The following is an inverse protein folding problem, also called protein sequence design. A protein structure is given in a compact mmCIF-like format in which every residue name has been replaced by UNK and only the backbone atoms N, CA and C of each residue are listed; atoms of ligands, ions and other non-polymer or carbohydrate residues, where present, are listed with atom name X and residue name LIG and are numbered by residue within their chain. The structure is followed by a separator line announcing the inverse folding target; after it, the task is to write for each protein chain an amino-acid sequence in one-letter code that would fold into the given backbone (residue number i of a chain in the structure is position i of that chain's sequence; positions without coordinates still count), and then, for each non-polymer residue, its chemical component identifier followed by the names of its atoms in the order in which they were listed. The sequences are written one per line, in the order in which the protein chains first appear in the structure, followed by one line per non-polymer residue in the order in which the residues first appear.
data_IF_286105653955
#
_entry.id   IF_286105653955
#
_cell.length_a   1.000
_cell.length_b   1.000
_cell.length_c   1.000
_cell.angle_alpha   90.00
_cell.angle_beta   90.00
_cell.angle_gamma   90.00
#
_symmetry.space_group_name_H-M   'P 1'
#
loop_
_entity.id
_entity.type
_entity.pdbx_description
1 polymer ?
#
# COMPACT_ATOMS: atom_id res chain seq x y z
N UNK A 1 -14.36 -11.45 21.66
CA UNK A 1 -13.59 -12.51 20.27
C UNK A 1 -12.86 -11.68 18.99
N UNK A 2 -11.77 -12.15 18.89
CA UNK A 2 -11.18 -11.32 17.84
C UNK A 2 -12.22 -11.21 16.64
N UNK A 3 -12.78 -10.06 15.92
CA UNK A 3 -13.55 -9.97 14.70
C UNK A 3 -12.99 -10.24 14.00
N UNK A 4 -13.25 -11.66 12.42
CA UNK A 4 -12.94 -11.27 11.57
C UNK A 4 -12.86 -10.85 10.50
N UNK A 5 -11.99 -10.51 9.61
CA UNK A 5 -12.02 -9.67 8.32
C UNK A 5 -12.23 -10.72 7.01
N UNK A 6 -12.00 -9.99 5.51
CA UNK A 6 -12.38 -10.47 4.02
C UNK A 6 -11.37 -11.82 4.31
N UNK A 7 -10.02 -11.88 4.01
CA UNK A 7 -9.19 -12.76 4.28
C UNK A 7 -8.54 -13.08 5.33
N UNK A 8 -8.64 -12.48 7.01
CA UNK A 8 -8.28 -13.18 8.22
C UNK A 8 -9.42 -13.35 8.43
N UNK A 9 -9.36 -14.62 8.92
CA UNK A 9 -10.55 -15.25 9.56
C UNK A 9 -9.65 -15.97 11.33
N UNK A 10 -10.31 -15.13 12.00
CA UNK A 10 -10.23 -15.38 13.46
C UNK A 10 -10.75 -16.53 13.74
N UNK A 11 -10.06 -17.15 15.10
CA UNK A 11 -10.12 -18.41 15.71
C UNK A 11 -10.40 -17.89 16.66
N UNK A 12 -11.16 -18.86 17.56
CA UNK A 12 -11.50 -18.76 19.22
C UNK A 12 -10.32 -17.60 20.16
N UNK A 13 -9.15 -18.63 19.90
CA UNK A 13 -7.96 -17.60 20.79
C UNK A 13 -7.13 -16.62 19.90
N UNK A 14 -7.73 -15.94 18.43
CA UNK A 14 -6.84 -15.67 17.85
C UNK A 14 -6.93 -13.98 18.32
N UNK A 15 -5.72 -13.32 18.36
CA UNK A 15 -5.35 -12.23 19.06
C UNK A 15 -3.82 -11.53 19.02
N UNK A 16 -4.53 -10.11 18.05
CA UNK A 16 -3.82 -9.24 17.60
C UNK A 16 -2.60 -8.06 18.29
N UNK A 17 -2.87 -8.22 19.28
CA UNK A 17 -1.52 -7.58 20.68
C UNK A 17 -0.73 -8.33 20.82
N UNK A 18 -0.74 -9.88 20.94
CA UNK A 18 0.58 -10.78 21.57
C UNK A 18 1.57 -11.10 20.70
N UNK A 19 2.50 -10.25 20.03
CA UNK A 19 3.45 -10.95 19.03
C UNK A 19 5.29 -10.27 19.30
N UNK A 20 6.16 -11.03 18.21
CA UNK A 20 7.74 -10.55 18.70
C UNK A 20 7.58 -10.30 17.32
N UNK A 21 8.50 -8.93 17.32
CA UNK A 21 8.79 -8.39 16.43
C UNK A 21 10.07 -9.19 16.24
N UNK A 22 10.02 -9.82 14.61
CA UNK A 22 11.31 -10.24 13.46
C UNK A 22 12.15 -9.64 12.57
N UNK A 23 13.32 -9.33 12.55
CA UNK A 23 14.25 -9.05 11.32
C UNK A 23 14.09 -9.65 10.50
N UNK A 24 13.73 -9.06 9.35
CA UNK A 24 13.67 -9.30 8.23
C UNK A 24 14.89 -9.12 7.24
N UNK A 25 15.72 -10.16 7.03
CA UNK A 25 17.10 -9.84 6.30
C UNK A 25 16.83 -9.15 4.72
N UNK A 26 16.17 -10.40 4.32
CA UNK A 26 15.88 -9.96 2.18
C UNK A 26 15.17 -8.60 2.53
N UNK A 27 14.31 -8.22 2.83
CA UNK A 27 13.45 -7.05 3.12
C UNK A 27 14.59 -5.91 3.61
N UNK A 28 15.20 -6.11 3.97
CA UNK A 28 16.49 -5.18 5.00
C UNK A 28 17.70 -4.61 4.01
N UNK A 29 18.04 -5.67 4.01
CA UNK A 29 18.91 -5.77 1.99
C UNK A 29 18.41 -4.72 0.88
N UNK A 30 17.24 -5.29 0.71
CA UNK A 30 16.44 -4.18 -0.13
C UNK A 30 16.37 -2.70 0.12
N UNK A 31 15.67 -2.78 1.17
CA UNK A 31 15.66 -1.26 1.63
C UNK A 31 16.78 -0.75 1.82
N UNK A 32 17.86 -0.92 2.65
CA UNK A 32 19.21 -0.58 2.71
C UNK A 32 19.61 -0.03 1.56
N UNK A 33 20.11 -1.04 0.44
CA UNK A 33 20.71 -0.85 -0.85
C UNK A 33 19.84 -0.20 -2.00
N UNK A 34 18.43 0.17 -1.65
CA UNK A 34 17.81 1.17 -2.93
C UNK A 34 18.24 2.07 -2.07
N UNK A 35 18.22 2.61 -0.18
CA UNK A 35 18.38 4.05 -0.48
C UNK A 35 19.91 4.12 -0.22
N UNK A 36 20.52 3.49 0.24
CA UNK A 36 21.98 3.65 0.42
C UNK A 36 22.74 4.26 -1.19
N UNK A 37 21.90 3.63 -2.54
CA UNK A 37 22.14 3.96 -3.71
C UNK A 37 21.82 5.28 -4.10
N UNK A 38 20.31 5.50 -3.52
CA UNK A 38 19.36 6.52 -3.97
C UNK A 38 20.52 7.79 -3.15
N UNK A 39 20.80 7.69 -1.58
CA UNK A 39 21.55 8.93 -1.15
C UNK A 39 22.88 8.95 -1.73
N UNK A 40 23.41 8.16 -2.33
CA UNK A 40 25.01 8.37 -2.48
C UNK A 40 25.11 8.57 -4.29
N UNK A 41 24.11 8.36 -4.89
CA UNK A 41 24.26 7.94 -6.04
C UNK A 41 23.42 9.03 -6.84
N UNK A 42 22.16 9.56 -5.89
CA UNK A 42 21.04 10.23 -6.34
C UNK A 42 21.76 11.80 -6.74
N UNK A 43 22.62 12.18 -6.27
CA UNK A 43 23.21 13.66 -6.12
C UNK A 43 23.99 13.35 -7.23
N UNK A 44 24.87 12.44 -7.02
CA UNK A 44 25.97 12.41 -8.34
C UNK A 44 25.56 12.09 -9.86
N UNK A 45 24.80 11.45 -10.00
CA UNK A 45 23.68 10.94 -11.38
C UNK A 45 22.56 11.79 -11.53
N UNK A 46 22.33 13.14 -10.55
CA UNK A 46 21.29 13.76 -11.11
C UNK A 46 21.13 14.34 -12.26
N UNK A 47 19.70 14.80 -13.23
CA UNK A 47 20.08 15.33 -14.48
C UNK A 47 18.32 15.77 -14.72
N UNK A 48 18.17 16.88 -15.23
CA UNK A 48 16.97 16.89 -15.30
C UNK A 48 15.90 15.62 -16.26
N UNK A 49 16.67 14.62 -17.15
CA UNK A 49 16.22 13.87 -17.67
C UNK A 49 15.72 12.81 -16.58
N UNK A 50 16.64 12.22 -15.27
CA UNK A 50 16.07 11.54 -15.04
C UNK A 50 15.17 11.67 -13.98
N UNK A 51 15.38 12.98 -13.24
CA UNK A 51 13.82 13.55 -12.45
C UNK A 51 13.05 13.81 -13.05
N UNK A 52 12.26 13.52 -14.49
CA UNK A 52 11.22 13.55 -14.65
C UNK A 52 11.12 12.47 -15.26
N UNK A 53 12.06 11.36 -15.18
CA UNK A 53 11.58 9.97 -15.87
C UNK A 53 11.36 9.64 -14.10
N UNK A 54 11.99 10.10 -12.96
CA UNK A 54 11.50 9.81 -11.26
C UNK A 54 10.29 10.13 -11.74
N UNK A 55 9.78 11.36 -11.80
CA UNK A 55 8.57 11.74 -11.59
C UNK A 55 7.09 10.90 -12.07
N UNK A 56 7.47 10.78 -13.62
CA UNK A 56 6.61 10.03 -14.33
C UNK A 56 6.30 8.61 -13.63
N UNK A 57 7.54 7.83 -13.50
CA UNK A 57 7.63 6.54 -13.21
C UNK A 57 6.71 6.45 -11.72
N UNK A 58 7.50 7.23 -10.92
CA UNK A 58 6.42 7.66 -9.11
C UNK A 58 5.09 7.29 -9.73
N UNK A 59 4.64 8.56 -10.42
CA UNK A 59 3.29 8.53 -10.42
C UNK A 59 2.51 7.26 -11.37
N UNK A 60 3.09 6.76 -12.30
CA UNK A 60 3.04 5.42 -12.99
C UNK A 60 2.56 4.12 -12.03
N UNK A 61 3.63 4.21 -11.01
CA UNK A 61 4.00 3.09 -10.68
C UNK A 61 3.04 2.79 -8.55
N UNK A 62 2.85 4.38 -8.27
CA UNK A 62 2.47 4.98 -7.19
C UNK A 62 0.82 5.16 -7.36
N UNK A 63 0.56 5.82 -8.62
CA UNK A 63 -1.19 6.06 -9.00
C UNK A 63 -1.74 4.88 -9.60
N UNK A 64 -1.08 4.12 -10.71
CA UNK A 64 -1.61 3.08 -11.43
C UNK A 64 -1.57 2.07 -10.89
N UNK A 65 -0.15 1.82 -10.25
CA UNK A 65 0.06 0.67 -9.55
C UNK A 65 -0.36 0.31 -7.94
N UNK A 66 0.06 0.87 -7.33
CA UNK A 66 -0.05 0.51 -5.59
C UNK A 66 -1.56 1.34 -5.35
N UNK A 67 -2.00 2.52 -5.66
CA UNK A 67 -3.31 2.68 -5.09
C UNK A 67 -4.38 1.89 -5.99
N UNK A 68 -4.53 2.36 -7.39
CA UNK A 68 -5.43 1.74 -7.94
C UNK A 68 -5.30 -0.11 -7.99
N UNK A 69 -4.18 -0.05 -8.59
CA UNK A 69 -4.06 -1.46 -8.72
C UNK A 69 -3.99 -2.57 -7.42
N UNK A 70 -2.99 -2.89 -7.03
CA UNK A 70 -2.91 -3.13 -5.32
C UNK A 70 -3.95 -2.98 -4.35
N UNK A 71 -4.48 -1.77 -4.16
CA UNK A 71 -4.85 -1.49 -3.00
C UNK A 71 -6.59 -1.53 -3.09
N UNK A 72 -6.58 -0.55 -4.26
CA UNK A 72 -8.23 -0.56 -4.51
C UNK A 72 -8.64 -1.77 -4.99
N UNK A 73 -8.25 -2.07 -5.98
CA UNK A 73 -8.71 -3.38 -7.05
C UNK A 73 -8.53 -4.61 -6.52
N UNK A 74 -6.81 -5.17 -6.43
CA UNK A 74 -6.44 -6.26 -5.41
C UNK A 74 -6.93 -6.61 -4.20
N UNK A 75 -6.97 -5.91 -3.62
CA UNK A 75 -6.72 -6.00 -1.79
C UNK A 75 -8.35 -6.09 -1.67
N UNK A 76 -8.83 -4.98 -1.90
CA UNK A 76 -10.17 -4.18 -1.42
C UNK A 76 -11.36 -4.55 -2.22
N UNK A 77 -10.67 -4.98 -3.48
CA UNK A 77 -12.16 -5.42 -4.41
C UNK A 77 -13.45 -4.13 -4.50
N UNK A 78 -12.58 -2.98 -4.53
CA UNK A 78 -13.47 -2.07 -5.04
C UNK A 78 -14.22 -1.55 -6.26
N UNK A 79 -13.68 -2.14 -7.21
CA UNK A 79 -14.18 -2.20 -8.50
C UNK A 79 -13.73 -3.59 -9.09
N UNK A 80 -14.52 -3.72 -10.63
CA UNK A 80 -13.77 -4.86 -11.23
C UNK A 80 -13.30 -4.15 -12.52
N UNK A 81 -12.39 -4.97 -13.36
CA UNK A 81 -11.85 -4.81 -14.75
C UNK A 81 -11.52 -6.01 -15.10
N UNK A 82 -11.55 -6.31 -16.77
CA UNK A 82 -10.76 -7.33 -17.11
C UNK A 82 -9.64 -7.95 -17.05
N UNK A 83 -9.33 -9.00 -16.83
CA UNK A 83 -8.20 -9.83 -16.23
C UNK A 83 -6.77 -9.09 -16.54
N UNK A 84 -6.74 -8.75 -18.38
CA UNK A 84 -5.58 -8.11 -18.74
C UNK A 84 -5.17 -6.60 -18.22
N UNK A 85 -6.14 -6.19 -18.06
CA UNK A 85 -5.72 -4.64 -17.18
C UNK A 85 -5.57 -4.60 -15.56
N UNK A 86 -6.52 -5.94 -14.63
CA UNK A 86 -6.24 -6.55 -13.47
C UNK A 86 -4.76 -6.58 -13.36
N UNK A 87 -3.93 -7.29 -14.26
CA UNK A 87 -2.60 -7.78 -14.37
C UNK A 87 -1.58 -6.88 -14.61
N UNK A 88 -1.97 -5.96 -15.86
CA UNK A 88 -1.35 -4.85 -15.75
C UNK A 88 -1.24 -3.99 -14.48
N UNK A 89 -2.29 -3.22 -13.80
CA UNK A 89 -2.06 -2.36 -12.62
C UNK A 89 -1.50 -3.15 -11.55
N UNK A 90 -1.58 -4.66 -11.41
CA UNK A 90 -0.82 -5.40 -9.83
C UNK A 90 0.70 -5.08 -10.88
N UNK A 91 1.24 -5.38 -11.67
CA UNK A 91 2.36 -5.43 -12.59
C UNK A 91 2.98 -4.08 -11.98
N UNK A 92 2.41 -2.91 -12.37
CA UNK A 92 2.57 -1.67 -11.93
C UNK A 92 3.03 -1.50 -10.62
N UNK A 93 2.54 -1.82 -9.46
CA UNK A 93 1.83 -1.71 -8.26
C UNK A 93 3.31 -2.90 -7.62
N UNK A 94 3.51 -4.09 -8.81
CA UNK A 94 4.77 -4.46 -7.82
C UNK A 94 6.15 -4.11 -8.10
N UNK A 95 5.96 -3.03 -8.99
CA UNK A 95 7.42 -2.46 -9.88
C UNK A 95 7.71 -0.88 -8.41
N UNK A 96 6.87 -0.53 -7.47
CA UNK A 96 6.98 0.11 -6.60
C UNK A 96 8.05 -0.68 -5.35
N UNK A 97 8.49 -2.19 -5.36
CA UNK A 97 9.33 -2.85 -4.97
C UNK A 97 9.01 -2.81 -3.25
N UNK A 98 7.80 -2.51 -2.73
CA UNK A 98 7.66 -3.26 -1.69
C UNK A 98 7.40 -4.70 -1.17
N UNK A 99 6.81 -5.56 -1.73
CA UNK A 99 6.62 -6.88 -1.98
C UNK A 99 5.64 -7.67 -3.61
N UNK A 100 5.40 -8.51 -3.51
CA UNK A 100 4.82 -8.88 -4.34
C UNK A 100 3.12 -9.30 -4.52
N UNK A 101 2.08 -9.74 -5.34
CA UNK A 101 0.95 -9.49 -4.93
C UNK A 101 0.57 -10.24 -3.44
N UNK A 102 1.14 -11.27 -3.57
CA UNK A 102 0.61 -11.94 -2.05
C UNK A 102 1.03 -11.40 -0.97
N UNK A 103 1.97 -11.35 -0.97
CA UNK A 103 3.06 -10.14 0.36
C UNK A 103 2.53 -9.34 0.50
N UNK A 104 1.65 -8.20 -0.66
CA UNK A 104 1.13 -6.91 -0.15
C UNK A 104 -0.41 -7.22 0.07
N UNK A 105 -0.84 -8.13 0.21
CA UNK A 105 -2.77 -8.68 0.15
C UNK A 105 -2.15 -9.35 1.89
N UNK A 106 -1.38 -10.14 2.23
CA UNK A 106 -1.03 -9.90 3.25
C UNK A 106 -0.66 -8.94 4.56
N UNK A 107 0.09 -8.37 3.92
CA UNK A 107 0.87 -7.53 4.74
C UNK A 107 -0.02 -6.30 5.49
N UNK A 108 -1.55 -5.87 4.29
CA UNK A 108 -2.51 -4.96 4.36
C UNK A 108 -3.11 -5.56 5.06
N UNK A 109 -3.58 -7.10 4.87
CA UNK A 109 -5.15 -7.58 5.66
C UNK A 109 -4.73 -7.77 6.84
N UNK A 110 -3.46 -8.22 7.07
CA UNK A 110 -3.51 -8.73 8.60
C UNK A 110 -3.19 -7.15 9.38
N UNK A 111 -2.24 -6.48 8.91
CA UNK A 111 -2.59 -5.02 9.82
C UNK A 111 -4.18 -4.72 9.70
N UNK A 112 -4.89 -4.37 8.63
CA UNK A 112 -6.10 -3.94 8.80
C UNK A 112 -6.70 -4.82 9.74
N UNK A 113 -6.65 -6.08 9.76
CA UNK A 113 -7.31 -6.71 10.79
C UNK A 113 -7.36 -6.54 12.51
N UNK A 114 -5.98 -6.40 12.44
CA UNK A 114 -5.03 -6.07 13.52
C UNK A 114 -5.93 -4.59 14.56
N UNK A 115 -5.77 -3.57 13.62
CA UNK A 115 -6.09 -2.21 13.92
C UNK A 115 -7.64 -2.28 14.01
N UNK A 116 -8.36 -3.02 13.06
CA UNK A 116 -10.06 -3.40 13.89
C UNK A 116 -10.43 -4.30 15.04
N UNK A 117 -9.57 -4.77 15.72
CA UNK A 117 -9.28 -5.04 17.21
C UNK A 117 -9.94 -3.99 17.74
N UNK A 118 -9.86 -4.72 19.63
CA UNK A 118 -9.74 -3.69 20.38
C UNK A 118 -8.45 -2.98 20.99
N UNK A 119 -7.85 -4.24 20.64
CA UNK A 119 -6.06 -3.95 21.41
C UNK A 119 -5.32 -4.29 20.11
N UNK A 120 -4.37 -3.99 19.70
CA UNK A 120 -3.64 -4.65 18.71
C UNK A 120 -1.95 -4.24 18.76
N UNK A 121 -1.17 -5.39 18.50
CA UNK A 121 0.68 -4.61 18.48
C UNK A 121 1.01 -3.45 18.04
N UNK A 122 1.76 -2.79 18.32
CA UNK A 122 2.47 -1.69 18.55
C UNK A 122 2.95 -1.50 16.89
N UNK A 123 3.47 -2.52 16.46
CA UNK A 123 4.28 -2.84 15.01
C UNK A 123 2.86 -2.25 14.24
N UNK A 124 1.42 -2.82 13.97
CA UNK A 124 0.60 -2.30 13.21
C UNK A 124 -0.09 -1.57 13.78
N UNK A 125 0.04 -0.65 14.76
CA UNK A 125 -0.56 0.20 15.32
C UNK A 125 0.28 1.28 15.27
N UNK A 126 1.57 1.54 14.21
CA UNK A 126 2.50 2.33 14.20
C UNK A 126 2.85 3.42 15.65
N UNK A 127 2.62 2.84 17.23
CA UNK A 127 3.04 3.34 18.14
C UNK A 127 4.79 3.63 18.46
N UNK A 128 5.17 3.26 17.94
CA UNK A 128 6.65 3.42 18.05
C UNK A 128 7.31 4.90 17.96
N UNK A 129 8.44 5.50 18.37
CA UNK A 129 8.96 6.32 18.17
C UNK A 129 9.00 6.32 16.60
N UNK A 130 9.21 7.52 16.22
CA UNK A 130 9.52 8.31 14.94
C UNK A 130 10.78 7.00 14.07
N UNK A 131 11.57 6.89 14.62
CA UNK A 131 13.09 5.94 13.82
C UNK A 131 12.39 4.60 14.37
N UNK A 132 12.39 4.45 15.76
CA UNK A 132 11.33 2.98 15.94
C UNK A 132 10.89 2.81 15.35
N UNK A 133 9.69 3.53 14.67
CA UNK A 133 8.46 2.94 13.59
C UNK A 133 9.55 2.74 12.35
N UNK A 134 10.27 3.16 11.81
CA UNK A 134 10.89 3.59 10.37
C UNK A 134 11.70 1.82 10.62
N UNK A 135 12.30 1.84 11.63
CA UNK A 135 12.95 0.75 11.64
C UNK A 135 12.00 -0.83 11.76
N UNK A 136 10.93 -0.62 12.56
CA UNK A 136 9.85 -2.09 12.36
C UNK A 136 9.26 -1.66 10.85
N UNK A 137 8.89 -0.51 10.38
CA UNK A 137 8.17 -0.83 9.45
C UNK A 137 9.00 -1.07 7.93
N UNK A 138 10.19 -0.54 7.96
CA UNK A 138 11.02 -0.94 6.96
C UNK A 138 11.67 -2.46 7.12
N UNK A 139 11.81 -2.66 8.15
CA UNK A 139 13.23 -4.15 8.16
C UNK A 139 12.55 -5.02 9.22
N UNK A 140 11.51 -5.05 9.49
CA UNK A 140 10.67 -6.10 10.31
C UNK A 140 9.41 -6.58 9.75
N UNK A 141 8.67 -7.41 10.78
CA UNK A 141 7.48 -8.02 10.76
C UNK A 141 7.11 -8.20 12.02
N UNK A 142 5.64 -8.64 12.49
CA UNK A 142 5.43 -9.25 14.09
C UNK A 142 4.77 -10.40 13.38
N UNK A 143 5.26 -11.50 14.20
CA UNK A 143 4.99 -12.84 14.18
C UNK A 143 3.99 -13.09 15.60
N UNK A 144 2.61 -12.78 15.43
CA UNK A 144 1.46 -13.09 16.63
C UNK A 144 1.53 -14.47 16.66
N UNK A 145 1.65 -14.68 18.14
CA UNK A 145 1.37 -16.10 18.97
C UNK A 145 0.61 -16.57 18.61
N UNK A 146 -1.19 -15.84 18.33
CA UNK A 146 -2.18 -16.78 17.90
C UNK A 146 -2.69 -15.72 16.56
N UNK A 147 -2.29 -16.19 15.77
CA UNK A 147 -2.44 -15.40 14.51
C UNK A 147 -4.02 -15.90 13.93
N UNK A 148 -4.50 -14.69 12.96
CA UNK A 148 -5.56 -14.89 12.48
C UNK A 148 -5.19 -16.27 11.42
N UNK A 149 -6.45 -17.13 10.53
CA UNK A 149 -5.74 -17.62 9.27
C UNK A 149 -6.21 -17.07 8.00
N UNK A 150 -5.05 -17.16 7.47
CA UNK A 150 -5.47 -15.87 6.08
C UNK A 150 -5.56 -17.28 4.95
N UNK A 151 -6.44 -16.56 4.34
CA UNK A 151 -7.13 -16.96 3.06
C UNK A 151 -7.54 -16.29 2.06
N UNK A 152 -6.40 -16.08 1.20
CA UNK A 152 -6.54 -15.91 -0.34
C UNK A 152 -7.78 -16.61 -1.33
N UNK A 153 -8.41 -15.88 -2.02
CA UNK A 153 -9.48 -16.41 -2.52
C UNK A 153 -8.99 -17.81 -3.94
N UNK A 154 -9.19 -18.73 -4.63
CA UNK A 154 -8.38 -19.37 -5.36
C UNK A 154 -8.43 -19.45 -6.74
N UNK A 155 -9.25 -17.89 -7.41
CA UNK A 155 -8.91 -17.28 -8.74
C UNK A 155 -7.71 -16.08 -8.39
N UNK A 156 -7.04 -15.73 -7.68
CA UNK A 156 -5.89 -14.81 -7.31
C UNK A 156 -4.51 -15.70 -6.31
N UNK A 157 -5.12 -16.50 -6.07
CA UNK A 157 -4.24 -17.67 -5.33
C UNK A 157 -3.57 -18.90 -6.45
N UNK A 158 -4.81 -19.10 -7.35
CA UNK A 158 -3.97 -19.69 -8.28
C UNK A 158 -3.34 -19.09 -9.78
N UNK A 159 -3.65 -17.80 -9.50
CA UNK A 159 -3.37 -16.99 -10.85
C UNK A 159 -1.48 -17.63 -11.24
N UNK A 160 -1.10 -18.16 -11.95
CA UNK A 160 0.28 -18.11 -12.42
C UNK A 160 1.09 -16.88 -12.43
N UNK A 161 0.72 -15.76 -13.22
CA UNK A 161 1.24 -14.77 -12.98
C UNK A 161 1.43 -13.88 -11.47
N UNK A 162 0.31 -13.75 -10.59
CA UNK A 162 0.71 -13.69 -9.40
C UNK A 162 1.77 -14.16 -8.88
N UNK A 163 1.44 -15.50 -9.13
CA UNK A 163 2.60 -16.08 -8.46
C UNK A 163 3.95 -16.29 -8.57
N UNK A 164 4.10 -16.26 -9.96
CA UNK A 164 5.61 -15.44 -10.78
C UNK A 164 6.20 -14.00 -10.27
N UNK A 165 5.05 -12.87 -10.20
CA UNK A 165 5.45 -11.54 -9.53
C UNK A 165 5.85 -11.98 -8.21
N UNK A 166 4.84 -12.65 -7.46
CA UNK A 166 4.88 -13.10 -5.76
C UNK A 166 6.75 -13.39 -5.65
N UNK A 167 7.05 -14.27 -6.41
CA UNK A 167 8.44 -15.12 -6.36
C UNK A 167 9.65 -14.14 -6.76
N UNK A 168 9.49 -13.49 -7.83
CA UNK A 168 10.29 -12.59 -8.39
C UNK A 168 9.99 -10.98 -8.21
N UNK A 169 9.35 -10.13 -7.14
CA UNK A 169 8.68 -8.88 -7.47
C UNK A 169 10.19 -8.00 -7.12
N UNK A 170 11.31 -8.25 -6.77
CA UNK A 170 12.41 -7.83 -6.98
C UNK A 170 13.36 -7.42 -7.50
N UNK A 171 13.09 -8.49 -8.58
CA UNK A 171 14.04 -9.08 -10.10
C UNK A 171 12.96 -8.47 -11.00
N UNK A 172 11.85 -8.06 -10.48
CA UNK A 172 11.28 -7.44 -11.92
C UNK A 172 11.93 -5.94 -12.25
N UNK A 173 12.25 -5.29 -11.26
CA UNK A 173 12.98 -4.14 -11.60
C UNK A 173 14.35 -4.59 -12.59
N UNK A 174 14.53 -5.61 -13.11
CA UNK A 174 16.33 -5.63 -13.71
C UNK A 174 15.73 -5.50 -15.47
N UNK A 175 14.76 -5.91 -16.32
CA UNK A 175 14.17 -5.14 -17.44
C UNK A 175 13.96 -3.71 -17.43
N UNK A 176 13.84 -3.34 -16.53
CA UNK A 176 13.68 -1.63 -16.33
C UNK A 176 15.15 -0.77 -15.91
N UNK A 177 15.51 -1.77 -15.41
CA UNK A 177 17.15 -1.40 -15.45
C UNK A 177 17.79 -1.71 -16.41
N UNK A 178 17.83 -2.37 -17.10
CA UNK A 178 18.36 -2.66 -18.37
C UNK A 178 18.02 -1.46 -19.45
N UNK A 179 16.48 -1.34 -19.51
CA UNK A 179 15.58 -0.09 -20.32
C UNK A 179 16.59 1.37 -20.11
N UNK A 180 16.45 1.69 -19.08
CA UNK A 180 16.83 2.68 -18.33
C UNK A 180 18.21 3.00 -18.78
N UNK A 181 19.09 1.67 -18.49
CA UNK A 181 20.22 1.77 -18.65
C UNK A 181 20.67 2.16 -20.18
N UNK A 182 19.83 1.64 -21.41
CA UNK A 182 19.95 1.92 -22.39
C UNK A 182 19.21 3.35 -23.31
N UNK A 183 18.69 4.00 -22.44
CA UNK A 183 18.10 5.48 -22.78
C UNK A 183 18.73 6.27 -21.69
N UNK A 184 19.21 6.15 -20.57
CA UNK A 184 19.71 7.45 -20.03
C UNK A 184 20.59 6.59 -19.48
N UNK A 185 21.89 5.86 -19.84
CA UNK A 185 22.85 5.24 -18.75
C UNK A 185 22.45 5.35 -17.43
N UNK A 186 23.42 5.46 -16.46
CA UNK A 186 22.99 4.96 -14.81
C UNK A 186 22.69 5.99 -14.22
N UNK A 187 22.83 7.18 -14.85
CA UNK A 187 21.64 8.35 -14.47
C UNK A 187 20.07 8.08 -14.10
N UNK A 188 19.46 7.13 -15.42
CA UNK A 188 18.36 6.75 -15.23
C UNK A 188 17.94 5.67 -14.45
N UNK A 189 19.04 4.45 -14.42
CA UNK A 189 18.70 3.70 -13.50
C UNK A 189 18.78 3.93 -11.99
N UNK A 190 19.63 5.10 -11.55
CA UNK A 190 19.69 5.41 -10.13
C UNK A 190 18.27 6.14 -9.67
N UNK A 191 17.86 6.68 -10.88
CA UNK A 191 16.26 7.75 -10.68
C UNK A 191 15.30 6.70 -10.62
N UNK A 192 15.08 6.47 -11.74
CA UNK A 192 14.16 5.49 -12.08
C UNK A 192 14.09 4.17 -11.31
N UNK A 193 15.16 3.31 -10.42
CA UNK A 193 14.73 2.15 -9.78
C UNK A 193 15.17 2.84 -7.99
N UNK A 194 16.27 3.02 -7.94
CA UNK A 194 17.09 3.42 -6.17
C UNK A 194 16.21 4.30 -5.59
N UNK A 195 16.44 5.71 -6.42
CA UNK A 195 15.86 6.86 -6.01
C UNK A 195 14.05 6.57 -5.67
N UNK A 196 13.49 6.09 -6.94
CA UNK A 196 12.10 6.06 -7.02
C UNK A 196 11.65 4.85 -5.92
N UNK A 197 12.33 3.21 -5.49
CA UNK A 197 11.80 2.85 -4.87
C UNK A 197 12.20 3.28 -3.42
N UNK A 198 13.12 3.95 -2.84
CA UNK A 198 13.79 4.47 -1.38
C UNK A 198 12.59 5.70 -1.27
N UNK A 199 12.37 6.47 -2.12
CA UNK A 199 11.57 7.55 -1.81
C UNK A 199 10.32 7.17 -1.34
N UNK A 200 9.19 5.97 -2.53
CA UNK A 200 8.29 5.59 -2.61
C UNK A 200 7.87 4.43 -1.09
N UNK A 201 9.28 3.65 -0.86
CA UNK A 201 9.21 3.00 0.33
C UNK A 201 9.07 3.61 1.76
N UNK A 202 9.33 4.66 1.59
CA UNK A 202 9.87 6.00 2.58
C UNK A 202 8.37 6.75 2.46
N UNK A 203 7.81 7.13 1.81
CA UNK A 203 6.76 7.96 1.57
C UNK A 203 5.46 6.99 2.33
N UNK A 204 5.14 6.22 1.60
CA UNK A 204 4.42 4.73 1.84
C UNK A 204 4.54 4.91 4.11
N UNK A 205 5.96 4.70 4.40
CA UNK A 205 5.91 4.70 5.69
C UNK A 205 5.68 6.02 6.64
N UNK A 206 5.99 6.86 6.11
CA UNK A 206 5.46 8.28 6.44
C UNK A 206 3.96 8.47 6.40
N UNK A 207 3.33 8.15 5.14
CA UNK A 207 1.94 8.10 5.19
C UNK A 207 1.35 7.11 6.55
N UNK A 208 1.65 5.94 6.69
CA UNK A 208 1.04 5.21 7.42
C UNK A 208 1.46 6.10 9.19
N UNK A 209 2.89 6.06 9.38
CA UNK A 209 3.06 6.76 10.53
C UNK A 209 2.24 7.69 11.08
N UNK A 210 2.41 8.78 10.55
CA UNK A 210 1.45 10.07 10.63
C UNK A 210 -0.22 9.73 10.62
N UNK A 211 -0.88 8.94 9.95
CA UNK A 211 -1.92 8.86 9.64
C UNK A 211 -2.83 7.58 10.74
N UNK A 212 -1.62 7.34 11.45
CA UNK A 212 -2.58 6.15 12.51
C UNK A 212 -2.25 6.79 13.70
N UNK A 213 -1.62 7.97 13.63
CA UNK A 213 -1.68 8.92 15.05
C UNK A 213 -2.98 9.59 15.57
N UNK A 214 -2.52 10.80 14.91
CA UNK A 214 -3.59 12.17 15.44
C UNK A 214 -3.59 13.06 13.87
N UNK A 215 -4.78 13.77 13.87
CA UNK A 215 -5.11 14.47 12.91
C UNK A 215 -6.16 14.77 12.57
N UNK A 216 -6.58 15.29 11.35
CA UNK A 216 -8.25 15.45 10.86
C UNK A 216 -8.82 14.15 10.26
N UNK A 217 -10.10 13.74 10.93
CA UNK A 217 -10.90 13.23 10.53
C UNK A 217 -12.17 13.67 10.46
N UNK A 218 -12.85 12.93 9.29
CA UNK A 218 -14.61 13.28 9.26
C UNK A 218 -15.51 11.92 9.55
N UNK A 219 -14.93 11.08 10.42
CA UNK A 219 -15.10 9.67 10.16
C UNK A 219 -14.69 8.73 11.47
N UNK A 220 -15.34 8.43 12.65
CA UNK A 220 -14.58 7.43 13.69
C UNK A 220 -15.75 6.30 13.46
N UNK A 221 -14.56 5.19 13.73
CA UNK A 221 -15.13 4.11 14.24
C UNK A 221 -14.87 3.27 15.25
N UNK A 222 -16.04 3.26 16.12
CA UNK A 222 -15.47 2.88 17.70
C UNK A 222 -15.63 1.30 17.79
N UNK A 223 -14.89 0.99 19.35
CA UNK A 223 -14.31 -0.09 19.77
C UNK A 223 -13.27 -0.50 18.96
N UNK A 224 -12.25 0.24 18.13
CA UNK A 224 -11.34 -0.77 17.59
C UNK A 224 -10.06 -0.09 17.90
N UNK A 225 -8.63 -0.26 17.82
CA UNK A 225 -7.51 -0.23 18.13
C UNK A 225 -7.02 1.44 17.96
N UNK A 226 -7.32 1.24 16.34
CA UNK A 226 -6.58 2.35 15.70
C UNK A 226 -7.64 3.35 14.72
N UNK A 227 -7.47 4.63 14.74
CA UNK A 227 -8.14 5.43 13.82
C UNK A 227 -7.06 5.61 12.94
N UNK A 228 -7.62 5.81 12.02
CA UNK A 228 -7.02 6.59 11.00
C UNK A 228 -7.49 7.81 10.33
N UNK A 229 -6.53 8.58 10.13
CA UNK A 229 -6.52 10.44 10.13
C UNK A 229 -6.22 10.84 8.42
N UNK A 230 -6.92 11.84 8.37
CA UNK A 230 -6.48 12.38 6.68
C UNK A 230 -5.03 13.01 6.81
N UNK A 231 -4.81 13.15 5.73
CA UNK A 231 -3.54 14.34 5.74
C UNK A 231 -3.72 14.62 4.03
N UNK A 232 -4.60 15.48 4.38
CA UNK A 232 -5.04 16.18 3.27
C UNK A 232 -3.78 16.97 2.49
N UNK A 233 -2.81 17.90 3.05
CA UNK A 233 -1.35 18.49 2.32
C UNK A 233 -0.78 17.02 1.95
N UNK A 234 -0.93 15.93 2.14
CA UNK A 234 0.13 15.10 1.17
C UNK A 234 -0.89 14.42 -0.06
N UNK A 235 -2.45 14.60 -0.29
CA UNK A 235 -3.46 14.05 -1.06
C UNK A 235 -2.82 14.07 -2.66
N UNK A 236 -1.68 15.16 -3.47
CA UNK A 236 -1.62 15.10 -4.63
C UNK A 236 -0.12 14.52 -4.68
N UNK A 237 0.56 13.87 -3.55
CA UNK A 237 1.83 13.34 -3.66
C UNK A 237 1.64 11.64 -3.55
N UNK A 238 0.23 11.43 -2.63
CA UNK A 238 -0.29 10.10 -2.19
C UNK A 238 -1.10 9.96 -2.96
N UNK A 239 -1.26 10.72 -4.30
CA UNK A 239 -2.38 10.08 -5.11
C UNK A 239 -3.93 9.98 -4.53
N UNK A 240 -4.28 10.43 -3.21
CA UNK A 240 -5.67 10.56 -2.48
C UNK A 240 -5.35 9.42 -1.43
N UNK A 241 -3.97 8.65 -1.64
CA UNK A 241 -4.08 7.45 -0.77
C UNK A 241 -3.69 8.35 1.27
N UNK A 242 -3.49 9.47 1.19
CA UNK A 242 -3.64 10.22 2.56
C UNK A 242 -5.06 10.66 3.09
N UNK A 243 -6.01 10.00 2.28
CA UNK A 243 -7.50 10.41 2.84
C UNK A 243 -7.62 8.97 3.91
N UNK A 244 -6.73 8.94 4.96
CA UNK A 244 -6.26 7.24 5.47
C UNK A 244 -7.71 7.04 6.36
N UNK A 245 -8.28 8.46 6.95
CA UNK A 245 -9.97 8.23 8.27
C UNK A 245 -10.14 7.65 7.12
N UNK A 246 -10.55 8.58 5.57
CA UNK A 246 -12.03 7.96 5.34
C UNK A 246 -12.01 6.54 4.78
N UNK A 247 -10.29 6.69 4.08
CA UNK A 247 -10.26 4.60 3.91
C UNK A 247 -10.55 3.74 4.89
N UNK A 248 -9.72 4.08 6.12
CA UNK A 248 -10.34 3.64 7.59
C UNK A 248 -11.95 3.14 7.87
N UNK A 249 -12.60 4.20 7.55
CA UNK A 249 -13.98 4.37 7.23
C UNK A 249 -15.17 3.38 6.79
N UNK A 250 -14.43 3.49 5.51
CA UNK A 250 -15.19 3.09 4.38
C UNK A 250 -14.47 2.00 3.36
N UNK A 251 -13.26 1.02 4.13
CA UNK A 251 -12.35 0.12 3.28
C UNK A 251 -12.75 -0.28 1.94
N UNK A 252 -13.92 -0.77 1.44
CA UNK A 252 -13.92 -1.30 0.33
C UNK A 252 -14.07 -0.11 -0.76
N UNK A 253 -13.99 1.50 -0.43
CA UNK A 253 -14.79 2.05 -1.17
C UNK A 253 -13.60 2.80 -2.23
N UNK A 254 -13.58 2.62 -3.79
CA UNK A 254 -12.94 3.06 -4.36
C UNK A 254 -12.59 4.59 -4.16
N UNK A 255 -13.27 5.09 -3.74
CA UNK A 255 -13.35 6.83 -3.36
C UNK A 255 -12.82 7.11 -1.91
N UNK A 256 -11.16 7.70 -1.71
CA UNK A 256 -10.86 7.80 -0.25
C UNK A 256 -10.89 9.31 -0.02
N UNK A 257 -10.90 10.27 -0.90
CA UNK A 257 -11.30 11.70 -0.81
C UNK A 257 -12.98 12.27 -0.58
N UNK A 258 -13.45 11.73 0.42
CA UNK A 258 -14.95 12.12 0.50
C UNK A 258 -15.27 13.02 0.72
N UNK A 259 -14.71 14.13 1.32
CA UNK A 259 -15.12 15.37 1.80
C UNK A 259 -15.28 16.40 0.48
N UNK A 260 -15.64 17.40 0.69
CA UNK A 260 -15.12 18.87 -0.56
C UNK A 260 -13.98 19.07 -0.64
N UNK A 261 -13.27 19.55 -1.69
CA UNK A 261 -12.14 19.75 -1.49
C UNK A 261 -10.83 18.61 -1.05
N UNK A 262 -11.38 17.67 -1.03
CA UNK A 262 -10.16 16.46 -1.31
C UNK A 262 -9.94 15.62 -2.44
N UNK A 263 -8.86 16.21 -2.46
CA UNK A 263 -7.69 15.79 -3.73
C UNK A 263 -7.58 13.71 -4.11
N UNK A 264 -8.53 13.59 -4.65
CA UNK A 264 -8.44 11.98 -4.45
C UNK A 264 -8.09 11.47 -6.62
N UNK A 265 -6.37 11.59 -6.54
CA UNK A 265 -5.94 11.38 -8.13
C UNK A 265 -6.07 9.44 -8.30
N UNK A 266 -6.20 8.79 -7.60
CA UNK A 266 -6.58 7.87 -7.94
C UNK A 266 -7.87 7.53 -8.12
N UNK A 267 -8.46 8.64 -7.44
CA UNK A 267 -10.29 7.72 -7.86
C UNK A 267 -10.31 8.84 -9.22
N UNK A 268 -10.05 9.68 -9.76
CA UNK A 268 -10.09 10.31 -10.95
C UNK A 268 -9.25 9.08 -11.92
N UNK A 269 -8.41 8.55 -11.28
CA UNK A 269 -7.81 7.24 -12.53
C UNK A 269 -9.02 6.54 -12.78
N UNK A 270 -9.56 5.73 -11.73
CA UNK A 270 -10.24 4.92 -11.74
C UNK A 270 -11.84 5.34 -12.65
N UNK A 271 -12.31 6.44 -12.59
CA UNK A 271 -12.97 7.02 -13.26
C UNK A 271 -13.10 7.27 -14.28
N UNK A 272 -11.42 7.75 -14.93
CA UNK A 272 -11.22 7.39 -16.38
C UNK A 272 -10.80 6.14 -16.82
N UNK A 273 -10.89 4.99 -15.96
CA UNK A 273 -10.97 3.48 -16.28
C UNK A 273 -12.40 3.23 -17.01
N UNK A 274 -12.99 4.06 -15.79
CA UNK A 274 -14.87 3.64 -16.12
C UNK A 274 -15.52 4.38 -17.40
N UNK A 275 -14.80 5.22 -17.89
CA UNK A 275 -15.13 6.02 -19.13
C UNK A 275 -14.63 5.16 -20.24
N UNK A 276 -13.55 5.31 -20.38
CA UNK A 276 -13.35 3.92 -21.21
C UNK A 276 -13.86 2.81 -21.63
N UNK A 277 -14.62 1.64 -20.85
CA UNK A 277 -15.17 0.85 -20.47
C UNK A 277 -14.50 -0.02 -20.00
N UNK A 278 -13.19 -0.36 -19.87
CA UNK A 278 -12.62 -1.27 -18.81
C UNK A 278 -12.80 -1.35 -17.30
N UNK A 279 -13.07 -0.81 -16.49
CA UNK A 279 -13.78 -0.48 -15.60
C UNK A 279 -15.28 -0.44 -15.20
N UNK A 280 -15.23 -1.32 -14.16
CA UNK A 280 -17.24 -1.34 -13.73
C UNK A 280 -16.86 -2.14 -11.98
N UNK A 281 -18.32 -1.81 -11.41
CA UNK A 281 -19.01 -2.69 -10.31
C UNK A 281 -18.21 -1.73 -9.17
N UNK A 282 -18.16 -0.51 -9.59
CA UNK A 282 -17.18 0.46 -8.77
C UNK A 282 -18.00 0.49 -7.39
N UNK A 283 -17.38 0.24 -6.47
CA UNK A 283 -17.73 0.00 -4.70
C UNK A 283 -18.33 2.23 -4.20
N UNK A 284 -18.86 2.32 -3.90
CA UNK A 284 -18.84 3.78 -2.88
C UNK A 284 -19.22 4.00 -1.57
N UNK A 285 -19.32 4.77 -0.63
CA UNK A 285 -19.45 4.71 0.81
C UNK A 285 -20.67 4.16 1.11
N UNK A 286 -21.66 4.84 -0.27
CA UNK A 286 -23.05 4.49 -0.46
C UNK A 286 -24.05 2.69 -0.44
N UNK A 287 -22.64 2.07 -1.26
CA UNK A 287 -23.22 0.83 -1.54
C UNK A 287 -22.24 -0.18 -0.95
N UNK A 288 -21.30 0.43 -0.19
CA UNK A 288 -20.82 -0.67 0.80
C UNK A 288 -21.22 -1.41 1.98
N UNK A 289 -20.88 -2.34 2.47
CA UNK A 289 -21.12 -3.09 3.55
C UNK A 289 -21.31 -1.93 4.81
N UNK A 290 -22.64 -1.73 5.38
CA UNK A 290 -22.50 -0.96 6.60
C UNK A 290 -21.08 -1.88 7.63
N UNK A 291 -20.75 -0.54 8.38
CA UNK A 291 -19.83 -0.83 9.49
C UNK A 291 -20.28 -0.56 10.78
N UNK A 292 -20.36 -1.48 11.66
CA UNK A 292 -20.68 -1.59 12.75
C UNK A 292 -19.71 -0.34 13.73
N UNK A 293 -20.30 0.74 15.10
CA UNK A 293 -19.31 1.79 15.42
C UNK A 293 -18.71 2.73 14.30
N UNK A 294 -19.29 2.75 12.97
CA UNK A 294 -19.01 4.06 12.35
C UNK A 294 -19.92 5.11 12.74
N UNK A 295 -19.38 6.22 12.27
CA UNK A 295 -20.06 7.59 12.86
C UNK A 295 -19.57 8.72 12.42
N UNK A 296 -20.27 9.71 11.75
CA UNK A 296 -19.62 10.91 11.46
C UNK A 296 -19.25 12.30 12.79
N UNK A 297 -18.33 12.69 12.34
CA UNK A 297 -17.90 13.73 13.38
C UNK A 297 -17.94 15.05 12.72
#
# INVERSE_FOLDING_TARGET
MAISTGRMISQPFSDASEGRVCWMPAKSLWVGSMTAAAVVFGPLTFSWSSFTLFVVMTGITICAGHSVGMHRLLIHRSFRTGKTVERLLVYLGTLVGMAGPFGMIYAHDIRDWAQRQTTCHDLHAHRRSFFGDAWWQMHCSVVLKNPPTFVIEPEVANDRFYQFLERSWMAQQLPWMLLFYLLGGWSWVVWGIAVRISVSLTGHWLVGHFAHRDGHQGWAVDNVAVQGYNIPTAAVVTFGESFHGNHHAFPDSARLGLEAGQVDLGWNFIQFLVWLGVASEVKLPENTTHREGLRRL
#
